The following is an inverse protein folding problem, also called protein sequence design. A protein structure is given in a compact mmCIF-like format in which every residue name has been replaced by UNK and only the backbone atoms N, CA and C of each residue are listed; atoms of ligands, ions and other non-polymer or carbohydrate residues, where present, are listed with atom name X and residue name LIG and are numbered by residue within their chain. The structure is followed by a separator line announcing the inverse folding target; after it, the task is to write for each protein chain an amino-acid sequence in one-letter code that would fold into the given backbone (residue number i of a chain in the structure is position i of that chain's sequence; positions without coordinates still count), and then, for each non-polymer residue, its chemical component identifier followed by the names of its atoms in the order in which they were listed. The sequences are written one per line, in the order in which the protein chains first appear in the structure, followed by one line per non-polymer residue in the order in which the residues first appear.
data_IF_013198808821
#
_entry.id   IF_013198808821
#
_cell.length_a   1.000
_cell.length_b   1.000
_cell.length_c   1.000
_cell.angle_alpha   90.00
_cell.angle_beta   90.00
_cell.angle_gamma   90.00
#
_symmetry.space_group_name_H-M   'P 1'
#
loop_
_entity.id
_entity.type
_entity.pdbx_description
1 polymer ?
#
# COMPACT_ATOMS: atom_id res chain seq x y z
N UNK A 1 -8.50 15.81 -15.68
CA UNK A 1 -7.20 15.35 -15.04
C UNK A 1 -7.02 14.66 -14.47
N UNK A 2 -6.71 13.84 -14.93
CA UNK A 2 -6.06 12.62 -13.67
C UNK A 2 -5.40 12.20 -13.89
N UNK A 3 -4.01 12.88 -13.36
CA UNK A 3 -3.13 12.74 -12.74
C UNK A 3 -3.16 12.05 -11.47
N UNK A 4 -4.49 11.68 -10.85
CA UNK A 4 -4.39 11.73 -9.02
C UNK A 4 -3.62 10.33 -9.11
N UNK A 5 -3.74 8.84 -10.23
CA UNK A 5 -3.03 7.82 -9.49
C UNK A 5 -1.89 8.15 -9.75
N UNK A 6 -1.19 7.34 -8.47
CA UNK A 6 0.36 6.97 -8.62
C UNK A 6 0.56 5.57 -9.03
N UNK A 7 1.71 5.74 -8.79
CA UNK A 7 2.49 4.12 -8.84
C UNK A 7 2.85 3.55 -7.60
N UNK A 8 2.38 2.79 -7.25
CA UNK A 8 2.69 2.20 -6.04
C UNK A 8 3.67 0.71 -6.21
N UNK A 9 4.60 0.32 -5.26
CA UNK A 9 5.51 -0.94 -5.19
C UNK A 9 5.43 -1.72 -4.48
N UNK A 10 4.22 -2.91 -5.11
CA UNK A 10 3.42 -3.70 -4.15
C UNK A 10 4.43 -4.68 -3.11
N UNK A 11 5.81 -5.31 -3.53
CA UNK A 11 6.75 -6.04 -3.43
C UNK A 11 7.35 -5.19 -1.86
N UNK A 12 7.72 -3.81 -2.00
CA UNK A 12 7.94 -3.18 -0.84
C UNK A 12 6.89 -2.88 0.12
N UNK A 13 6.01 -2.66 -0.12
CA UNK A 13 5.11 -3.22 0.67
C UNK A 13 4.60 -4.02 1.52
N UNK A 14 4.70 -4.84 0.37
CA UNK A 14 4.70 -6.58 1.79
C UNK A 14 5.87 -6.49 2.38
N UNK A 15 7.32 -6.13 2.06
CA UNK A 15 8.20 -6.21 2.92
C UNK A 15 8.40 -5.28 4.11
N UNK A 16 7.61 -3.89 4.11
CA UNK A 16 7.82 -3.59 5.28
C UNK A 16 6.54 -4.01 5.75
N UNK A 17 5.10 -4.41 5.37
CA UNK A 17 3.88 -4.96 6.68
C UNK A 17 5.14 -6.98 7.26
N UNK A 18 5.41 -7.05 6.28
CA UNK A 18 5.95 -8.62 7.02
C UNK A 18 6.89 -7.76 8.18
N UNK A 19 7.82 -7.51 8.00
CA UNK A 19 8.91 -6.53 8.94
C UNK A 19 8.09 -6.51 10.46
N UNK A 20 6.99 -5.84 10.18
CA UNK A 20 6.17 -5.23 11.47
C UNK A 20 5.40 -6.47 12.12
N UNK A 21 5.35 -7.73 11.20
CA UNK A 21 4.68 -8.43 11.50
C UNK A 21 3.15 -8.60 11.43
N UNK A 22 2.39 -7.71 10.45
CA UNK A 22 1.04 -7.51 10.51
C UNK A 22 0.80 -7.94 8.93
N UNK A 23 -0.02 -8.85 9.05
CA UNK A 23 -1.40 -9.49 8.44
C UNK A 23 -1.52 -8.69 7.15
N UNK A 24 -1.86 -9.54 6.14
CA UNK A 24 -2.77 -8.43 5.27
C UNK A 24 -3.78 -7.78 5.46
N UNK A 25 -4.94 -8.45 6.27
CA UNK A 25 -6.07 -8.18 6.94
C UNK A 25 -5.48 -7.29 7.74
N UNK A 26 -4.94 -7.55 8.88
CA UNK A 26 -4.57 -6.02 9.73
C UNK A 26 -4.22 -4.56 8.95
N UNK A 27 -3.43 -5.37 8.20
CA UNK A 27 -3.00 -3.52 7.39
C UNK A 27 -4.10 -3.15 6.40
N UNK A 28 -5.01 -3.65 5.88
CA UNK A 28 -6.37 -3.43 5.03
C UNK A 28 -7.23 -2.65 6.33
N UNK A 29 -7.26 -3.20 7.64
CA UNK A 29 -7.74 -2.33 8.65
C UNK A 29 -7.48 -1.14 8.77
N UNK A 30 -5.99 -1.00 9.11
CA UNK A 30 -5.67 -0.16 9.61
C UNK A 30 -5.48 1.37 8.48
N UNK A 31 -5.50 0.84 7.07
CA UNK A 31 -5.59 1.33 6.11
C UNK A 31 -6.72 2.00 6.02
N UNK A 32 -8.06 1.25 6.20
CA UNK A 32 -9.14 1.43 5.92
C UNK A 32 -9.65 0.70 4.58
N UNK A 33 -8.65 -0.48 4.02
CA UNK A 33 -8.97 -1.24 2.90
C UNK A 33 -9.58 -3.05 3.32
N UNK A 34 -9.78 -3.52 2.29
CA UNK A 34 -9.99 -4.69 2.41
C UNK A 34 -8.65 -5.69 2.37
N UNK A 35 -8.54 -6.45 2.84
CA UNK A 35 -7.32 -7.86 2.84
C UNK A 35 -6.81 -8.23 1.62
N UNK A 36 -8.13 -8.49 0.35
CA UNK A 36 -8.10 -8.37 -1.34
C UNK A 36 -7.26 -7.30 -1.85
N UNK A 37 -7.81 -6.09 -1.35
CA UNK A 37 -7.07 -5.07 -2.06
C UNK A 37 -5.51 -4.95 -1.90
N UNK A 38 -5.72 -5.29 -0.44
CA UNK A 38 -4.06 -5.34 0.17
C UNK A 38 -3.33 -6.80 -0.47
N UNK A 39 -3.70 -7.93 -0.65
CA UNK A 39 -3.11 -8.84 -1.51
C UNK A 39 -3.06 -8.20 -2.96
N UNK A 40 -4.04 -7.95 -3.77
CA UNK A 40 -3.95 -7.02 -4.84
C UNK A 40 -2.72 -6.08 -5.39
N UNK A 41 -2.43 -5.28 -4.22
CA UNK A 41 -1.57 -4.17 -4.61
C UNK A 41 0.13 -5.09 -4.26
N UNK A 42 -0.04 -6.10 -3.46
CA UNK A 42 1.11 -6.57 -3.44
C UNK A 42 1.99 -7.77 -4.19
N UNK A 43 0.75 -8.26 -4.63
CA UNK A 43 1.15 -9.45 -6.17
C UNK A 43 1.34 -8.63 -6.94
N UNK A 44 0.82 -6.97 -7.64
CA UNK A 44 1.33 -6.06 -8.29
C UNK A 44 0.18 -6.29 -9.48
N UNK A 45 -1.06 -6.81 -8.73
CA UNK A 45 -2.11 -6.83 -9.90
C UNK A 45 -2.73 -5.00 -10.16
N UNK A 46 -2.42 -4.41 -9.02
CA UNK A 46 -2.45 -3.39 -8.66
C UNK A 46 -1.94 -2.08 -8.95
N UNK A 47 -0.95 -1.15 -10.05
CA UNK A 47 0.61 -1.41 -9.68
C UNK A 47 -0.07 0.40 -9.86
N UNK A 48 -0.64 1.21 -9.23
CA UNK A 48 -0.99 2.53 -9.47
C UNK A 48 -2.47 2.80 -8.40
N UNK A 49 -2.32 3.44 -7.65
CA UNK A 49 -3.21 4.20 -6.68
C UNK A 49 -3.66 5.59 -6.50
N UNK A 50 -4.77 5.71 -5.83
CA UNK A 50 -4.99 7.19 -5.45
C UNK A 50 -3.69 7.48 -4.65
N UNK A 51 -3.45 9.04 -4.74
CA UNK A 51 -2.84 9.54 -3.47
C UNK A 51 -3.20 9.26 -1.93
N UNK A 52 -4.38 9.57 -1.95
CA UNK A 52 -4.62 9.23 -0.82
C UNK A 52 -4.65 7.92 0.29
N UNK A 53 -4.82 6.56 -1.22
CA UNK A 53 -4.72 5.35 -0.77
C UNK A 53 -3.34 4.86 0.02
N UNK A 54 -2.19 5.53 -0.80
CA UNK A 54 -0.90 5.45 -0.61
C UNK A 54 -0.10 5.80 0.67
N UNK A 55 -1.28 6.93 0.99
CA UNK A 55 -0.93 7.76 2.13
C UNK A 55 -1.66 6.91 3.41
N UNK A 56 -2.72 6.18 3.39
CA UNK A 56 -3.08 5.71 4.08
C UNK A 56 -2.49 4.39 4.98
N UNK A 57 -2.05 3.65 3.28
CA UNK A 57 -1.24 2.75 3.41
C UNK A 57 -0.12 2.61 3.95
N UNK A 58 0.75 4.14 3.85
CA UNK A 58 2.41 4.40 4.48
C UNK A 58 1.64 4.91 5.95
N UNK A 59 0.82 5.41 5.90
CA UNK A 59 0.67 5.54 7.69
C UNK A 59 0.31 4.50 8.73
N UNK A 60 -0.16 3.43 7.78
CA UNK A 60 -0.47 2.17 8.91
C UNK A 60 0.70 1.55 8.77
N UNK A 61 1.95 1.70 7.60
CA UNK A 61 2.58 1.07 7.91
C UNK A 61 3.85 1.65 8.47
N UNK A 62 3.63 3.07 9.44
CA UNK A 62 4.58 3.88 9.71
C UNK A 62 5.89 4.48 9.00
N UNK A 63 5.79 4.35 7.82
CA UNK A 63 6.85 5.05 6.79
C UNK A 63 6.46 6.10 6.00
N UNK A 64 7.01 7.03 5.74
CA UNK A 64 7.04 7.79 4.73
C UNK A 64 6.68 7.49 3.53
N UNK A 65 5.05 7.76 2.43
CA UNK A 65 4.84 7.02 1.39
C UNK A 65 5.55 6.91 0.29
N UNK A 66 6.68 8.04 0.08
CA UNK A 66 7.63 7.65 -1.05
C UNK A 66 8.34 6.52 -0.79
N UNK A 67 8.31 5.67 0.04
CA UNK A 67 9.00 4.24 0.21
C UNK A 67 8.38 3.25 -0.77
N UNK A 68 6.93 3.66 -0.86
CA UNK A 68 6.11 2.60 -1.56
C UNK A 68 5.57 2.82 -2.90
N UNK A 69 5.89 4.29 -3.29
CA UNK A 69 5.81 4.99 -4.55
C UNK A 69 6.98 4.47 -5.51
N UNK A 70 6.30 4.48 -6.87
CA UNK A 70 7.11 4.13 -7.94
C UNK A 70 7.59 5.11 -8.36
N UNK A 71 9.43 5.15 -8.73
CA UNK A 71 9.84 6.42 -9.35
C UNK A 71 8.84 6.83 -10.51
#
# INVERSE_FOLDING_TARGET
MTRDKVGIHGPTMRALRERLGVSQERLGQRAGLTMQTINRIENGRVSISHPLTIKAIAQALDVDPRLIMKA
#
